data_IF_445590297530
#
_entry.id   IF_445590297530
#
_cell.length_a   1.000
_cell.length_b   1.000
_cell.length_c   1.000
_cell.angle_alpha   90.00
_cell.angle_beta   90.00
_cell.angle_gamma   90.00
#
_symmetry.space_group_name_H-M   'P 1'
#
loop_
_entity.id
_entity.type
_entity.pdbx_description
1 polymer ?
#
# COMPACT_ATOMS: atom_id res chain seq x y z
N UNK A 1 32.16 -12.17 14.94
CA UNK A 1 31.33 -11.15 14.55
C UNK A 1 30.40 -11.73 15.16
N UNK A 2 29.42 -10.55 15.73
CA UNK A 2 28.94 -10.74 17.02
C UNK A 2 26.98 -10.96 15.62
N UNK A 3 26.32 -12.43 15.76
CA UNK A 3 24.96 -12.49 15.63
C UNK A 3 23.90 -11.78 15.66
N UNK A 4 24.31 -10.68 16.76
CA UNK A 4 23.31 -10.01 17.33
C UNK A 4 23.08 -8.42 16.40
N UNK A 5 24.64 -8.42 15.30
CA UNK A 5 24.12 -7.16 14.37
C UNK A 5 23.67 -7.33 13.18
N UNK A 6 23.38 -8.72 12.42
CA UNK A 6 22.36 -8.69 11.40
C UNK A 6 21.17 -8.45 11.17
N UNK A 7 20.47 -7.82 12.11
CA UNK A 7 19.21 -7.33 12.24
C UNK A 7 18.92 -6.03 12.46
N UNK A 8 19.65 -4.76 11.87
CA UNK A 8 19.69 -3.62 11.96
C UNK A 8 19.05 -3.44 10.47
N UNK A 9 19.06 -3.83 9.72
CA UNK A 9 18.78 -3.67 8.60
C UNK A 9 17.64 -4.23 7.06
N UNK A 10 16.66 -4.65 8.13
CA UNK A 10 15.39 -5.09 7.14
C UNK A 10 14.48 -3.80 7.72
N UNK A 11 13.69 -3.38 6.72
CA UNK A 11 12.30 -2.82 6.21
C UNK A 11 11.55 -3.19 7.41
N UNK A 12 11.01 -2.44 8.31
CA UNK A 12 10.20 -3.15 9.09
C UNK A 12 8.45 -1.97 8.54
N UNK A 13 8.03 -2.76 8.41
CA UNK A 13 6.29 -2.21 7.96
C UNK A 13 5.74 -1.35 9.19
N UNK A 14 5.64 -0.15 9.09
CA UNK A 14 5.59 1.16 10.19
C UNK A 14 4.37 1.21 10.01
N UNK A 15 4.10 1.39 9.10
CA UNK A 15 2.17 1.88 8.81
C UNK A 15 1.06 1.01 7.44
N UNK A 16 0.18 0.66 7.79
CA UNK A 16 -0.49 -0.09 6.78
C UNK A 16 -1.76 0.74 6.94
N UNK A 17 -2.06 1.32 5.17
CA UNK A 17 -3.17 2.63 4.80
C UNK A 17 -4.25 1.75 4.26
N UNK A 18 -5.70 2.65 4.75
CA UNK A 18 -6.44 1.78 3.78
C UNK A 18 -7.51 2.77 3.61
N UNK A 19 -8.13 3.27 2.10
CA UNK A 19 -9.60 4.25 1.94
C UNK A 19 -10.38 3.35 1.54
N UNK A 20 -11.56 3.34 2.26
CA UNK A 20 -13.14 2.92 1.71
C UNK A 20 -13.78 4.49 1.66
N UNK A 21 -14.53 4.23 0.23
CA UNK A 21 -15.18 4.80 0.04
C UNK A 21 -16.71 3.98 0.42
N UNK A 22 -17.61 5.23 1.61
CA UNK A 22 -18.62 4.93 1.91
C UNK A 22 -19.77 5.15 0.84
N UNK A 23 -20.57 4.10 0.65
CA UNK A 23 -21.52 4.53 -0.53
C UNK A 23 -22.70 4.88 -0.11
N UNK A 24 -23.38 4.85 1.09
CA UNK A 24 -24.58 5.77 1.65
C UNK A 24 -24.46 6.94 2.36
N UNK A 25 -23.09 7.56 2.50
CA UNK A 25 -22.92 8.99 2.85
C UNK A 25 -21.78 9.75 1.52
N UNK A 26 -21.40 8.83 0.72
CA UNK A 26 -20.45 9.32 -0.15
C UNK A 26 -19.41 9.93 0.17
N UNK A 27 -18.97 9.64 1.69
CA UNK A 27 -17.71 10.10 2.09
C UNK A 27 -16.87 9.00 1.73
N UNK A 28 -15.20 9.78 2.08
CA UNK A 28 -14.29 8.51 2.64
C UNK A 28 -13.64 8.47 3.63
N UNK A 29 -13.67 7.17 4.31
CA UNK A 29 -12.95 6.69 5.46
C UNK A 29 -11.64 6.27 5.07
N UNK A 30 -10.35 6.77 5.67
CA UNK A 30 -9.29 6.81 5.39
C UNK A 30 -8.72 6.23 7.16
N UNK A 31 -7.86 5.04 7.33
CA UNK A 31 -7.39 4.26 8.22
C UNK A 31 -6.17 4.25 7.57
N UNK A 32 -5.53 4.86 9.12
CA UNK A 32 -3.45 4.07 9.22
C UNK A 32 -3.51 3.84 10.51
N UNK A 33 -3.15 2.36 10.52
CA UNK A 33 -2.61 1.28 11.22
C UNK A 33 -1.16 1.48 11.67
N UNK A 34 -1.19 1.81 12.68
CA UNK A 34 0.52 2.04 13.40
C UNK A 34 0.79 0.38 13.31
N UNK A 35 1.49 -0.55 12.43
CA UNK A 35 2.20 -1.32 12.49
C UNK A 35 3.10 -1.61 13.69
N UNK A 36 4.09 -0.71 14.28
CA UNK A 36 5.20 -0.99 15.37
C UNK A 36 4.11 -1.31 16.39
N UNK A 37 3.14 -0.21 16.58
CA UNK A 37 1.91 -0.73 17.85
C UNK A 37 1.72 -1.94 17.75
N UNK A 38 0.51 -2.15 16.72
CA UNK A 38 0.18 -3.42 16.36
C UNK A 38 1.07 -4.72 16.95
N UNK A 39 2.37 -4.49 16.06
CA UNK A 39 3.39 -5.69 16.76
C UNK A 39 3.40 -6.03 18.03
N UNK A 40 3.31 -4.65 18.95
CA UNK A 40 3.42 -4.89 20.26
C UNK A 40 2.24 -5.53 21.31
N UNK A 41 1.52 -5.05 20.86
CA UNK A 41 -0.18 -5.39 21.74
C UNK A 41 -1.08 -6.21 21.00
N UNK A 42 -0.92 -6.83 19.90
CA UNK A 42 -1.34 -8.17 19.62
C UNK A 42 -0.99 -9.02 19.57
N UNK A 43 -1.18 -9.99 20.06
CA UNK A 43 -0.29 -11.79 19.42
C UNK A 43 -0.92 -12.04 18.36
N UNK A 44 -0.01 -13.44 17.84
CA UNK A 44 0.08 -13.71 16.44
C UNK A 44 -0.96 -14.39 16.22
N UNK A 45 -2.15 -14.64 17.15
CA UNK A 45 -3.60 -15.01 16.42
C UNK A 45 -4.62 -14.20 15.89
N UNK A 46 -4.92 -13.29 16.63
CA UNK A 46 -5.29 -11.84 16.88
C UNK A 46 -4.46 -11.26 15.32
N UNK A 47 -3.68 -11.34 15.29
CA UNK A 47 -3.04 -10.52 13.63
C UNK A 47 -2.86 -11.77 12.72
N UNK A 48 -3.13 -12.71 12.99
CA UNK A 48 -4.06 -13.92 11.75
C UNK A 48 -5.19 -13.17 11.46
N UNK A 49 -5.99 -13.32 12.94
CA UNK A 49 -7.73 -13.17 12.51
C UNK A 49 -7.86 -11.66 11.83
N UNK A 50 -7.08 -10.88 12.03
CA UNK A 50 -7.36 -9.72 11.40
C UNK A 50 -6.45 -9.56 10.14
N UNK A 51 -5.68 -10.34 9.42
CA UNK A 51 -5.67 -10.19 8.10
C UNK A 51 -6.04 -11.07 7.24
N UNK A 52 -6.98 -12.29 7.86
CA UNK A 52 -8.12 -13.19 7.65
C UNK A 52 -9.18 -12.14 6.81
N UNK A 53 -9.89 -11.27 7.75
CA UNK A 53 -10.55 -10.61 8.27
C UNK A 53 -10.66 -9.24 6.52
N UNK A 54 -9.39 -8.62 6.42
CA UNK A 54 -8.75 -7.79 5.60
C UNK A 54 -8.66 -8.20 4.32
N UNK A 55 -8.14 -9.37 4.06
CA UNK A 55 -7.25 -10.15 2.53
C UNK A 55 -8.52 -10.88 2.31
N UNK A 56 -9.14 -11.63 3.40
CA UNK A 56 -10.26 -12.74 2.13
C UNK A 56 -11.56 -12.59 2.72
N UNK A 57 -11.84 -11.27 2.56
CA UNK A 57 -13.24 -10.81 2.64
C UNK A 57 -13.79 -10.65 1.55
N UNK A 58 -15.20 -11.31 1.35
CA UNK A 58 -15.79 -11.39 -0.12
C UNK A 58 -16.83 -10.23 -0.50
N UNK A 59 -16.96 -9.30 0.37
CA UNK A 59 -17.61 -7.76 0.63
C UNK A 59 -16.98 -7.18 -0.15
N UNK A 60 -15.80 -6.67 -0.21
CA UNK A 60 -15.42 -5.98 -0.80
C UNK A 60 -14.00 -6.21 -1.85
N UNK A 61 -13.45 -5.67 -2.91
CA UNK A 61 -12.21 -6.11 -3.69
C UNK A 61 -11.07 -4.53 -3.03
N UNK A 62 -10.21 -4.96 -2.74
CA UNK A 62 -9.05 -4.39 -2.52
C UNK A 62 -8.20 -3.73 -3.67
N UNK A 63 -8.30 -2.65 -3.92
CA UNK A 63 -7.00 -2.20 -4.72
C UNK A 63 -5.67 -1.45 -4.25
N UNK A 64 -5.09 -1.71 -4.94
CA UNK A 64 -3.37 -2.08 -4.54
C UNK A 64 -2.60 -1.73 -5.52
N UNK A 65 -1.19 -0.88 -5.06
CA UNK A 65 -0.40 -0.70 -6.29
C UNK A 65 0.97 -1.70 -6.32
N UNK A 66 1.35 -2.66 -7.22
CA UNK A 66 2.22 -3.59 -6.63
C UNK A 66 2.05 -4.07 -5.51
N UNK A 67 0.77 -5.12 -4.97
CA UNK A 67 0.90 -6.11 -4.09
C UNK A 67 1.43 -7.05 -3.94
N UNK A 68 2.87 -7.71 -4.72
CA UNK A 68 3.32 -8.54 -4.13
C UNK A 68 4.76 -8.24 -3.61
N UNK A 69 4.79 -6.72 -3.31
CA UNK A 69 6.06 -6.10 -3.14
C UNK A 69 5.64 -5.66 -1.92
N UNK A 70 4.45 -5.26 -1.48
CA UNK A 70 3.77 -4.89 0.15
C UNK A 70 3.39 -6.26 0.70
N UNK A 71 2.85 -7.44 0.14
CA UNK A 71 2.33 -8.96 0.82
C UNK A 71 4.15 -9.24 1.01
N UNK A 72 5.34 -9.04 0.07
CA UNK A 72 6.17 -9.75 0.63
C UNK A 72 6.90 -8.57 2.00
N UNK A 73 6.63 -7.63 2.26
CA UNK A 73 6.96 -6.92 3.03
C UNK A 73 6.57 -7.03 4.28
N UNK A 74 5.10 -7.40 4.47
CA UNK A 74 4.27 -7.98 5.11
C UNK A 74 4.56 -9.03 5.81
N UNK A 75 4.61 -9.91 5.08
CA UNK A 75 5.07 -11.71 5.75
C UNK A 75 6.22 -11.20 6.07
N UNK A 76 7.89 -10.96 5.58
CA UNK A 76 8.32 -10.97 6.60
C UNK A 76 8.09 -10.31 7.96
N UNK A 77 7.74 -9.41 7.93
CA UNK A 77 7.89 -8.55 9.48
C UNK A 77 6.16 -9.17 10.19
N UNK A 78 5.58 -10.06 9.57
CA UNK A 78 3.94 -10.38 10.58
C UNK A 78 4.16 -12.10 9.69
N UNK A 79 4.97 -12.76 10.06
CA UNK A 79 4.64 -14.33 9.31
C UNK A 79 3.37 -14.90 9.74
N UNK A 80 2.20 -14.22 10.76
CA UNK A 80 1.33 -14.45 11.23
C UNK A 80 0.08 -14.60 9.55
N UNK A 81 0.23 -13.07 9.01
CA UNK A 81 -0.68 -12.77 8.30
C UNK A 81 -0.11 -13.70 6.33
N UNK A 82 0.54 -14.33 6.48
CA UNK A 82 0.83 -15.37 5.27
C UNK A 82 -0.06 -15.75 4.89
N UNK A 83 -0.74 -16.50 5.13
CA UNK A 83 -2.01 -17.50 4.87
C UNK A 83 -3.07 -16.42 4.27
N UNK A 84 -3.18 -15.28 4.93
CA UNK A 84 -4.34 -14.34 4.45
C UNK A 84 -4.21 -13.93 3.27
N UNK A 85 -2.76 -12.84 3.22
CA UNK A 85 -2.04 -12.42 2.14
C UNK A 85 -2.27 -13.27 0.78
N UNK A 86 -2.04 -14.75 1.10
CA UNK A 86 -1.69 -15.64 -0.04
C UNK A 86 -3.02 -16.05 -0.63
N UNK A 87 -4.02 -16.35 0.47
CA UNK A 87 -5.43 -17.19 -0.43
C UNK A 87 -6.38 -15.61 -0.57
N UNK A 88 -6.12 -14.23 -0.24
CA UNK A 88 -6.65 -13.10 -0.75
C UNK A 88 -6.56 -13.28 -2.45
N UNK A 89 -8.21 -13.08 -2.88
CA UNK A 89 -8.65 -13.52 -4.13
C UNK A 89 -9.41 -12.44 -4.43
N UNK A 90 -9.74 -11.39 -4.24
CA UNK A 90 -10.57 -10.11 -4.41
C UNK A 90 -9.70 -8.99 -4.40
N UNK A 91 -8.15 -9.04 -5.12
CA UNK A 91 -7.34 -8.25 -4.83
C UNK A 91 -7.26 -7.82 -6.63
N UNK A 92 -7.15 -6.08 -6.97
CA UNK A 92 -7.28 -5.80 -8.09
C UNK A 92 -5.75 -5.07 -7.63
N UNK A 93 -4.28 -5.45 -8.40
CA UNK A 93 -3.32 -4.73 -8.41
C UNK A 93 -3.11 -3.74 -9.83
N UNK A 94 -3.27 -2.23 -9.43
CA UNK A 94 -3.44 -1.25 -10.62
C UNK A 94 -1.82 -1.47 -11.07
N UNK A 95 -1.11 -1.77 -10.75
CA UNK A 95 0.74 -1.99 -11.24
C UNK A 95 0.22 -2.40 -12.44
N UNK A 96 -0.59 -3.71 -12.47
CA UNK A 96 -0.71 -4.96 -13.57
C UNK A 96 -1.98 -4.22 -14.15
N UNK A 97 -2.64 -3.57 -14.24
CA UNK A 97 -3.69 -3.22 -14.72
C UNK A 97 -2.87 -1.63 -15.79
N UNK A 98 -2.38 -1.17 -15.50
CA UNK A 98 -1.58 0.35 -15.27
C UNK A 98 -0.59 -0.64 -16.92
N UNK A 99 -0.13 -1.25 -16.27
CA UNK A 99 1.21 -1.83 -17.53
C UNK A 99 0.14 -2.35 -18.72
N UNK A 100 -1.49 -3.55 -18.27
CA UNK A 100 -1.83 -4.05 -19.83
C UNK A 100 -2.90 -2.70 -20.09
N UNK A 101 -2.88 -1.84 -20.09
CA UNK A 101 -3.59 -0.68 -20.71
C UNK A 101 -2.76 0.07 -21.07
N UNK A 102 -1.36 0.45 -21.04
CA UNK A 102 -0.08 1.10 -21.44
C UNK A 102 -0.10 0.24 -22.66
N UNK A 103 -0.37 -0.94 -22.77
CA UNK A 103 0.35 -1.75 -24.05
C UNK A 103 -0.71 -2.28 -25.13
N UNK A 104 -1.67 -1.98 -24.99
CA UNK A 104 -3.44 -2.35 -25.29
C UNK A 104 -4.31 -1.33 -25.58
N UNK A 105 -3.94 -0.07 -24.62
CA UNK A 105 -5.55 0.51 -24.73
C UNK A 105 -4.82 1.94 -24.44
N UNK A 106 -3.92 2.50 -24.47
CA UNK A 106 -3.28 3.87 -23.73
C UNK A 106 -4.21 4.75 -24.08
N UNK A 107 -5.18 4.50 -24.64
CA UNK A 107 -6.37 6.46 -25.21
C UNK A 107 -7.40 5.98 -24.01
N UNK A 108 -7.19 5.16 -23.18
CA UNK A 108 -7.89 4.95 -21.93
C UNK A 108 -7.83 6.05 -21.09
N UNK A 109 -6.24 6.30 -20.81
CA UNK A 109 -5.88 7.58 -20.28
C UNK A 109 -5.95 9.01 -20.56
N UNK A 110 -6.86 9.97 -20.02
CA UNK A 110 -7.05 11.00 -20.87
C UNK A 110 -6.08 12.09 -20.54
N UNK A 111 -4.65 11.66 -20.06
CA UNK A 111 -3.23 12.55 -19.90
C UNK A 111 -2.56 11.82 -20.33
N UNK A 112 -2.48 10.79 -21.27
CA UNK A 112 -1.44 9.90 -22.47
C UNK A 112 -0.57 10.61 -22.68
N UNK A 113 -0.85 11.85 -23.64
CA UNK A 113 0.20 12.25 -24.33
C UNK A 113 0.88 13.35 -23.44
N UNK A 114 0.67 13.75 -22.14
CA UNK A 114 1.23 14.29 -21.14
C UNK A 114 2.69 13.80 -20.41
N UNK A 115 2.61 12.24 -20.64
CA UNK A 115 3.22 11.39 -20.54
C UNK A 115 4.96 11.33 -21.32
N UNK A 116 4.77 11.24 -22.34
CA UNK A 116 6.04 11.66 -23.80
C UNK A 116 7.28 12.87 -22.59
N UNK A 117 7.47 13.44 -22.19
CA UNK A 117 7.85 14.05 -21.43
C UNK A 117 8.26 13.95 -19.87
N UNK A 118 7.56 13.49 -19.58
CA UNK A 118 7.47 12.83 -17.85
C UNK A 118 8.65 11.75 -17.26
N UNK A 119 9.04 12.32 -16.07
CA UNK A 119 9.77 11.63 -15.25
C UNK A 119 9.08 10.40 -14.02
N UNK A 120 8.08 10.82 -14.23
CA UNK A 120 7.48 10.16 -13.44
C UNK A 120 7.12 8.63 -13.25
N UNK A 121 7.10 7.86 -12.52
CA UNK A 121 7.35 6.30 -12.69
C UNK A 121 6.59 5.82 -11.31
N UNK A 122 6.06 4.42 -11.33
CA UNK A 122 5.31 4.25 -10.40
C UNK A 122 3.60 5.01 -10.59
N UNK A 123 3.58 4.69 -9.41
CA UNK A 123 1.58 4.92 -8.86
C UNK A 123 1.93 6.00 -9.23
N UNK A 124 2.76 7.25 -9.08
CA UNK A 124 2.93 8.68 -9.06
C UNK A 124 2.77 9.14 -10.94
N UNK A 125 2.96 8.08 -11.79
CA UNK A 125 3.10 7.92 -13.48
C UNK A 125 1.75 7.92 -13.51
N UNK A 126 0.25 6.81 -13.00
CA UNK A 126 -0.59 6.34 -12.54
C UNK A 126 -1.43 7.38 -12.71
N UNK A 127 -1.02 7.93 -11.78
CA UNK A 127 -1.80 9.05 -11.36
C UNK A 127 -1.91 10.58 -11.94
N UNK A 128 -0.55 10.63 -12.94
CA UNK A 128 -0.83 11.49 -14.00
C UNK A 128 -1.42 10.89 -15.27
N UNK A 129 -1.07 10.09 -15.13
CA UNK A 129 -2.02 9.81 -16.33
C UNK A 129 -3.72 9.69 -16.23
N UNK A 130 -4.09 9.58 -15.05
CA UNK A 130 -5.48 9.63 -14.24
C UNK A 130 -5.95 11.28 -14.60
N UNK A 131 -5.34 11.78 -14.30
CA UNK A 131 -5.68 13.10 -12.78
C UNK A 131 -4.47 14.38 -13.95
N UNK A 132 -3.45 14.32 -14.75
CA UNK A 132 -3.10 14.90 -15.44
C UNK A 132 -1.90 15.77 -13.85
N UNK A 133 -1.74 15.03 -12.92
CA UNK A 133 -0.52 15.62 -12.15
C UNK A 133 -0.12 14.76 -11.48
N UNK A 134 1.08 14.47 -11.13
CA UNK A 134 1.74 13.68 -10.59
C UNK A 134 1.68 13.77 -9.38
N UNK A 135 1.95 12.58 -8.24
CA UNK A 135 1.87 12.34 -6.28
C UNK A 135 2.64 13.65 -6.32
N UNK A 136 2.67 14.17 -5.20
CA UNK A 136 4.06 14.70 -4.53
C UNK A 136 4.72 13.57 -3.50
N UNK A 137 6.07 13.46 -3.49
CA UNK A 137 7.16 12.88 -3.13
C UNK A 137 7.61 13.21 -1.68
N UNK A 138 7.20 14.21 -1.42
CA UNK A 138 8.33 14.68 -0.63
C UNK A 138 8.36 14.03 0.74
N UNK A 139 7.39 13.37 1.31
CA UNK A 139 7.60 12.07 2.44
C UNK A 139 7.64 11.08 2.29
N UNK A 140 7.98 10.72 1.11
CA UNK A 140 8.04 9.48 0.34
C UNK A 140 9.64 8.37 1.07
N UNK A 141 10.57 9.73 1.24
CA UNK A 141 11.60 8.68 2.18
C UNK A 141 12.01 9.68 3.64
N UNK A 142 10.87 10.16 3.78
CA UNK A 142 10.85 10.32 5.63
C UNK A 142 10.31 8.94 6.61
N UNK A 143 11.37 9.32 7.80
CA UNK A 143 11.15 8.73 8.89
C UNK A 143 9.76 8.23 9.39
N UNK A 144 9.57 6.87 8.72
CA UNK A 144 7.82 6.53 9.38
C UNK A 144 8.38 5.82 10.46
N UNK A 145 9.17 5.57 10.96
CA UNK A 145 9.35 5.03 12.28
C UNK A 145 9.40 6.01 13.20
N UNK A 146 9.79 6.59 13.27
CA UNK A 146 9.31 8.12 14.11
C UNK A 146 8.02 8.07 14.84
N UNK A 147 7.68 8.02 16.00
CA UNK A 147 6.62 8.71 16.76
C UNK A 147 6.49 9.97 17.15
N UNK A 148 5.50 10.62 17.58
CA UNK A 148 4.41 10.42 16.65
C UNK A 148 4.56 10.98 15.27
N UNK A 149 3.64 10.02 14.30
CA UNK A 149 4.10 10.83 12.80
C UNK A 149 3.82 12.62 12.99
N UNK A 150 4.23 13.24 11.95
CA UNK A 150 4.12 14.17 11.69
C UNK A 150 3.11 14.52 10.64
N UNK A 151 2.32 15.63 10.79
CA UNK A 151 0.86 16.10 10.20
C UNK A 151 1.45 15.91 8.43
N UNK A 152 2.90 16.16 8.30
CA UNK A 152 2.76 16.06 6.79
C UNK A 152 2.68 14.78 5.98
N UNK A 153 3.40 13.68 7.14
CA UNK A 153 3.03 12.15 7.25
C UNK A 153 1.79 11.67 6.99
N UNK A 154 0.89 12.26 7.78
CA UNK A 154 -0.31 11.61 7.59
C UNK A 154 -1.40 12.89 6.97
N UNK A 155 -0.93 13.45 5.97
CA UNK A 155 -1.70 13.60 4.80
C UNK A 155 -0.78 13.25 3.45
N UNK A 156 0.51 12.64 3.46
CA UNK A 156 1.10 11.87 2.43
C UNK A 156 0.42 10.41 2.23
N UNK A 157 0.15 10.09 3.66
CA UNK A 157 -0.42 8.74 3.73
C UNK A 157 -1.90 8.10 3.64
#
# INVERSE_FOLDING_TARGET
MDPTQRTLNSQIVSTLQLASLLPSSNEYLYGIFDMLALRLQFDMKSLAELAQRMFCSRDFILLTYNYACDTSSLIENYPSMNDALIQGTAVIDLFRVQQYILENCPQIFPYYDALLNSKSRGLSELVRLCFGNPLDKSMQTSDWRKRPLKQAQLIYS
#
